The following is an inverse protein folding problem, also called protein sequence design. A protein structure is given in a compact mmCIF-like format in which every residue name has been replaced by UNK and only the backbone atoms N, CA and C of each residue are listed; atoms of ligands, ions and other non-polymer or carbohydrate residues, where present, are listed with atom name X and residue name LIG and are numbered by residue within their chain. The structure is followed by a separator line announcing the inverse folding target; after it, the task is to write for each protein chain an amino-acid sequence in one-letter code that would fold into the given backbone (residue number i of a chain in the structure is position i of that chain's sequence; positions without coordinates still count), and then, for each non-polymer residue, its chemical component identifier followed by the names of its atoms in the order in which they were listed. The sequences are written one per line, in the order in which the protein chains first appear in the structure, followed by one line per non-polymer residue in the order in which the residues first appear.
data_IF_623462039982
#
_entry.id   IF_623462039982
#
_cell.length_a   1.000
_cell.length_b   1.000
_cell.length_c   1.000
_cell.angle_alpha   90.00
_cell.angle_beta   90.00
_cell.angle_gamma   90.00
#
_symmetry.space_group_name_H-M   'P 1'
#
loop_
_entity.id
_entity.type
_entity.pdbx_description
1 polymer ?
#
# COMPACT_ATOMS: atom_id res chain seq x y z
N UNK A 1 -16.99 -13.15 10.53
CA UNK A 1 -17.09 -12.61 8.98
C UNK A 1 -17.25 -11.40 8.57
N UNK A 2 -17.30 -10.03 9.81
CA UNK A 2 -18.19 -8.91 9.54
C UNK A 2 -16.85 -8.01 9.28
N UNK A 3 -15.67 -8.53 9.62
CA UNK A 3 -14.53 -6.97 9.24
C UNK A 3 -14.42 -6.35 7.64
N UNK A 4 -14.64 -7.60 7.01
CA UNK A 4 -14.54 -7.84 5.22
C UNK A 4 -15.39 -6.54 4.88
N UNK A 5 -16.63 -6.57 5.75
CA UNK A 5 -17.53 -5.30 4.79
C UNK A 5 -17.55 -3.80 5.85
N UNK A 6 -16.84 -3.40 6.60
CA UNK A 6 -16.53 -2.26 7.06
C UNK A 6 -15.02 -1.52 6.23
N UNK A 7 -14.24 -2.16 5.36
CA UNK A 7 -14.02 -0.72 4.39
C UNK A 7 -12.62 -1.02 5.36
N UNK A 8 -11.66 -1.70 5.63
CA UNK A 8 -10.62 -1.36 6.32
C UNK A 8 -9.28 -1.44 5.66
N UNK A 9 -8.24 -1.50 6.10
CA UNK A 9 -6.73 -2.06 5.62
C UNK A 9 -6.90 -3.53 6.06
N UNK A 10 -6.32 -4.21 5.12
CA UNK A 10 -5.94 -5.65 5.36
C UNK A 10 -4.83 -5.75 5.29
N UNK A 11 -3.92 -6.80 5.88
CA UNK A 11 -2.50 -7.19 6.40
C UNK A 11 -2.96 -8.33 5.44
N UNK A 12 -2.13 -9.06 4.51
CA UNK A 12 -2.21 -10.41 3.24
C UNK A 12 -1.58 -11.50 4.40
N UNK A 13 -0.64 -11.27 4.51
CA UNK A 13 0.32 -12.72 5.21
C UNK A 13 -0.65 -13.27 6.77
N UNK A 14 -1.14 -11.97 7.39
CA UNK A 14 -2.14 -12.97 8.69
C UNK A 14 -3.28 -13.83 8.79
N UNK A 15 -3.43 -13.21 7.12
CA UNK A 15 -5.21 -13.69 6.65
C UNK A 15 -4.41 -15.32 6.05
N UNK A 16 -3.52 -15.30 5.00
CA UNK A 16 -2.89 -16.25 4.33
C UNK A 16 -2.89 -17.07 5.44
N UNK A 17 -2.43 -17.06 7.14
CA UNK A 17 -1.73 -18.11 7.80
C UNK A 17 -3.27 -18.55 8.31
N UNK A 18 -3.98 -17.51 8.72
CA UNK A 18 -5.20 -17.71 9.56
C UNK A 18 -6.31 -19.06 8.36
N UNK A 19 -6.27 -18.97 7.04
CA UNK A 19 -6.73 -19.62 5.85
C UNK A 19 -6.17 -21.37 5.79
N UNK A 20 -4.69 -21.18 5.98
CA UNK A 20 -3.69 -22.37 6.21
C UNK A 20 -4.31 -22.89 7.00
N UNK A 21 -4.43 -21.96 8.41
CA UNK A 21 -4.88 -22.77 9.46
C UNK A 21 -6.52 -23.82 9.32
N UNK A 22 -7.53 -22.94 8.80
CA UNK A 22 -8.72 -23.01 9.02
C UNK A 22 -9.13 -24.41 8.16
N UNK A 23 -8.42 -24.43 6.66
CA UNK A 23 -7.94 -25.56 5.67
C UNK A 23 -7.52 -26.71 5.86
N UNK A 24 -6.53 -26.41 7.02
CA UNK A 24 -5.51 -27.61 7.40
C UNK A 24 -4.46 -27.80 6.29
N UNK A 25 -4.19 -26.97 5.30
CA UNK A 25 -3.36 -27.00 3.87
C UNK A 25 -3.18 -26.30 3.24
N UNK A 26 -1.47 -26.22 2.83
CA UNK A 26 -0.66 -25.11 2.25
C UNK A 26 -1.55 -24.49 1.27
N UNK A 27 -1.93 -23.13 0.86
CA UNK A 27 -2.85 -22.43 -0.16
C UNK A 27 -1.81 -21.18 -0.63
N UNK A 28 -1.46 -21.46 -2.00
CA UNK A 28 -0.86 -20.39 -2.58
C UNK A 28 -1.52 -18.96 -2.43
N UNK A 29 -0.11 -17.87 -2.20
CA UNK A 29 -0.64 -16.72 -1.78
C UNK A 29 -1.21 -15.86 -3.14
N UNK A 30 -1.10 -16.14 -4.19
CA UNK A 30 -1.93 -15.66 -5.48
C UNK A 30 -3.55 -15.97 -5.07
N UNK A 31 -3.91 -16.99 -4.56
CA UNK A 31 -5.20 -17.16 -3.99
C UNK A 31 -6.09 -16.65 -3.09
N UNK A 32 -5.01 -16.24 -2.36
CA UNK A 32 -5.81 -15.16 -1.07
C UNK A 32 -5.51 -13.72 -2.04
N UNK A 33 -4.67 -13.23 -2.78
CA UNK A 33 -5.32 -12.38 -3.59
C UNK A 33 -6.35 -11.88 -4.63
N UNK A 34 -6.48 -13.49 -5.13
CA UNK A 34 -7.81 -13.95 -6.14
C UNK A 34 -9.01 -13.54 -5.41
N UNK A 35 -8.64 -14.08 -4.09
CA UNK A 35 -9.99 -14.58 -3.62
C UNK A 35 -10.60 -13.02 -2.92
N UNK A 36 -9.15 -11.69 -2.12
CA UNK A 36 -9.54 -10.68 -2.04
C UNK A 36 -9.95 -9.83 -2.96
N UNK A 37 -9.26 -10.17 -4.01
CA UNK A 37 -10.08 -9.07 -5.74
C UNK A 37 -11.55 -9.25 -6.09
N UNK A 38 -11.71 -10.54 -6.01
CA UNK A 38 -13.21 -11.18 -6.09
C UNK A 38 -14.17 -10.31 -4.83
N UNK A 39 -13.74 -10.08 -3.70
CA UNK A 39 -14.26 -9.56 -3.01
C UNK A 39 -14.40 -7.46 -3.12
N UNK A 40 -13.73 -7.47 -3.93
CA UNK A 40 -13.82 -5.78 -4.25
C UNK A 40 -12.69 -5.27 -3.22
N UNK A 41 -11.89 -5.68 -2.98
CA UNK A 41 -10.27 -5.68 -2.23
C UNK A 41 -9.69 -5.60 -3.39
N UNK A 42 -8.84 -3.81 -3.15
CA UNK A 42 -7.57 -3.83 -3.95
C UNK A 42 -6.18 -3.61 -3.26
N UNK A 43 -5.90 -3.65 -4.06
CA UNK A 43 -4.22 -3.92 -3.33
C UNK A 43 -4.01 -2.31 -3.24
N UNK A 44 -3.74 -1.66 -2.02
CA UNK A 44 -3.06 -0.50 -1.58
C UNK A 44 -1.50 -0.45 -2.31
N UNK A 45 -1.54 0.90 -2.98
CA UNK A 45 -0.26 1.17 -3.81
C UNK A 45 0.52 2.39 -2.98
N UNK A 46 1.54 2.92 -2.10
CA UNK A 46 1.85 4.31 -2.43
C UNK A 46 1.81 4.99 -3.01
N UNK A 47 1.68 6.31 -2.81
CA UNK A 47 1.24 7.20 -3.64
C UNK A 47 2.81 7.74 -4.49
N UNK A 48 3.20 7.97 -5.78
CA UNK A 48 4.16 8.22 -6.44
C UNK A 48 4.32 9.49 -5.91
N UNK A 49 3.99 10.79 -6.01
CA UNK A 49 3.78 12.08 -5.43
C UNK A 49 2.61 12.42 -4.32
N UNK A 50 3.18 13.74 -3.63
CA UNK A 50 2.66 13.86 -2.49
C UNK A 50 1.88 14.77 -2.97
N UNK A 51 0.35 14.23 -2.27
CA UNK A 51 -0.83 15.47 -2.91
C UNK A 51 -0.78 16.83 -2.83
N UNK A 52 0.43 17.66 -1.74
CA UNK A 52 0.75 19.01 -2.46
C UNK A 52 1.76 19.37 -2.97
N UNK A 53 1.92 18.72 -3.88
CA UNK A 53 3.24 18.91 -4.94
C UNK A 53 3.03 19.87 -6.08
N UNK A 54 3.50 20.83 -5.67
CA UNK A 54 3.76 22.60 -6.21
C UNK A 54 4.89 21.88 -7.45
N UNK A 55 4.47 22.03 -8.50
CA UNK A 55 5.37 21.42 -9.72
C UNK A 55 6.45 23.06 -9.86
N UNK A 56 5.46 23.89 -10.08
CA UNK A 56 6.63 25.38 -10.54
C UNK A 56 7.52 25.36 -9.28
N UNK A 57 7.13 25.10 -7.70
CA UNK A 57 8.40 25.61 -6.74
C UNK A 57 9.06 24.50 -6.78
N UNK A 58 9.01 23.14 -7.39
CA UNK A 58 9.73 21.69 -7.05
C UNK A 58 10.99 22.76 -8.50
N UNK A 59 10.08 22.71 -9.43
CA UNK A 59 11.09 23.40 -10.49
C UNK A 59 12.32 24.42 -10.40
N UNK A 60 11.60 25.58 -9.91
CA UNK A 60 12.06 26.94 -9.30
C UNK A 60 13.31 26.25 -8.50
N UNK A 61 13.04 25.49 -7.07
CA UNK A 61 14.08 24.88 -6.00
C UNK A 61 14.89 24.30 -7.08
N UNK A 62 14.61 23.54 -7.71
CA UNK A 62 15.51 22.78 -8.75
C UNK A 62 16.85 23.77 -9.67
N UNK A 63 16.48 24.40 -9.64
CA UNK A 63 17.39 25.55 -10.37
C UNK A 63 17.82 26.11 -9.30
N UNK A 64 17.17 26.98 -7.82
CA UNK A 64 17.74 27.55 -6.94
C UNK A 64 18.30 27.14 -5.59
N UNK A 65 18.30 25.98 -5.44
CA UNK A 65 19.18 24.68 -4.31
C UNK A 65 20.14 25.03 -4.42
N UNK A 66 20.59 25.19 -3.06
CA UNK A 66 22.10 25.82 -2.37
C UNK A 66 23.18 24.35 -2.76
N UNK A 67 23.99 24.29 -3.79
CA UNK A 67 24.80 22.44 -3.65
C UNK A 67 25.37 21.92 -2.35
N UNK A 68 25.10 22.86 -1.12
CA UNK A 68 25.53 22.38 0.13
C UNK A 68 24.46 22.66 1.29
N UNK A 69 24.73 22.04 2.45
CA UNK A 69 24.11 22.72 3.42
C UNK A 69 24.48 23.76 4.28
N UNK A 70 24.10 24.61 4.58
CA UNK A 70 24.78 25.94 4.71
C UNK A 70 24.24 25.51 6.08
N UNK A 71 24.79 24.96 6.88
CA UNK A 71 24.70 24.93 8.08
C UNK A 71 24.94 26.48 9.06
N UNK A 72 24.04 27.24 9.35
CA UNK A 72 23.93 28.52 9.97
C UNK A 72 23.67 28.18 11.64
#
# INVERSE_FOLDING_TARGET
MAQSEQGGVLIVPPIHKALEEHLGRKVHLSTVYRLLARQGWRKVEPDTCHPKRDEEAQVAFKKTSPKCWQRT
#
